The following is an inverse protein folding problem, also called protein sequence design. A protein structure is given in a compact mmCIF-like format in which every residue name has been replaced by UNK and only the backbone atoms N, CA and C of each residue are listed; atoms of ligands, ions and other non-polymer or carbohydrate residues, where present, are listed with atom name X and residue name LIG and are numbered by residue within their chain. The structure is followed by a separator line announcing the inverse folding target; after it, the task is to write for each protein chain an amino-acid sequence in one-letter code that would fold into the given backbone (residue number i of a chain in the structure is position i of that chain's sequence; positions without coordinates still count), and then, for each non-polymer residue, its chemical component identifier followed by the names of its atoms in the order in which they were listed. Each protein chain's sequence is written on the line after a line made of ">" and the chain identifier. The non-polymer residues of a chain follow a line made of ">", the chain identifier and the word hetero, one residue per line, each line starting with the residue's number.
data_IF_264854365812
#
_entry.id   IF_264854365812
#
_cell.length_a   1.000
_cell.length_b   1.000
_cell.length_c   1.000
_cell.angle_alpha   90.00
_cell.angle_beta   90.00
_cell.angle_gamma   90.00
#
_symmetry.space_group_name_H-M   'P 1'
#
loop_
_entity.id
_entity.type
_entity.pdbx_description
1 polymer ?
#
# COMPACT_ATOMS: atom_id res chain seq x y z
N UNK A 1 -2.89 31.03 -17.95
CA UNK A 1 -3.47 29.34 -17.88
C UNK A 1 -3.48 29.09 -16.34
N UNK A 2 -4.31 28.10 -15.79
CA UNK A 2 -4.04 27.65 -14.80
C UNK A 2 -3.01 26.59 -14.86
N UNK A 3 -2.11 25.79 -14.12
CA UNK A 3 -1.06 24.88 -14.27
C UNK A 3 -2.19 23.79 -13.34
N UNK A 4 -2.02 22.32 -14.01
CA UNK A 4 -2.89 21.18 -14.02
C UNK A 4 -1.82 20.15 -14.20
N UNK A 5 -1.55 19.23 -12.53
CA UNK A 5 -0.61 18.18 -12.81
C UNK A 5 -1.62 16.66 -11.95
N UNK A 6 -1.22 16.12 -12.61
CA UNK A 6 -1.93 14.30 -12.24
C UNK A 6 -1.07 13.54 -11.72
N UNK A 7 -1.18 12.72 -10.65
CA UNK A 7 -0.79 11.90 -10.29
C UNK A 7 -1.40 10.47 -9.93
N UNK A 8 -0.86 10.04 -10.65
CA UNK A 8 -1.62 8.64 -11.03
C UNK A 8 -1.81 7.25 -9.76
N UNK A 9 -2.70 7.20 -9.73
CA UNK A 9 -3.33 5.74 -8.55
C UNK A 9 -2.96 5.89 -7.46
N UNK A 10 -2.06 6.91 -6.49
CA UNK A 10 -1.73 7.36 -5.32
C UNK A 10 -2.83 7.63 -4.31
N UNK A 11 -4.50 7.82 -5.01
CA UNK A 11 -5.55 8.47 -4.29
C UNK A 11 -5.50 8.25 -2.69
N UNK A 12 -5.40 6.31 -2.17
CA UNK A 12 -5.33 6.07 -0.90
C UNK A 12 -4.19 6.28 -0.32
N UNK A 13 -3.12 6.91 -0.57
CA UNK A 13 -2.03 8.02 0.28
C UNK A 13 -2.30 9.09 0.11
N UNK A 14 -3.00 9.85 -0.42
CA UNK A 14 -3.88 11.31 -0.64
C UNK A 14 -3.23 12.19 0.78
N UNK A 15 -4.02 11.71 1.79
CA UNK A 15 -3.13 12.34 3.11
C UNK A 15 -1.98 12.73 3.58
N UNK A 16 -1.11 11.69 3.48
CA UNK A 16 0.13 11.45 3.42
C UNK A 16 0.92 12.19 1.86
N UNK A 17 0.88 12.07 0.93
CA UNK A 17 0.75 12.74 -0.25
C UNK A 17 0.79 15.05 -0.24
N UNK A 18 -0.29 14.83 0.43
CA UNK A 18 -0.98 16.38 0.08
C UNK A 18 0.23 17.12 1.56
N UNK A 19 0.34 16.43 2.76
CA UNK A 19 1.15 16.87 3.94
C UNK A 19 2.51 16.83 3.34
N UNK A 20 3.08 16.01 2.59
CA UNK A 20 4.40 15.88 2.23
C UNK A 20 4.54 17.00 1.17
N UNK A 21 4.00 17.17 0.01
CA UNK A 21 3.72 17.98 -1.21
C UNK A 21 3.45 19.74 -0.16
N UNK A 22 3.03 19.71 1.22
CA UNK A 22 2.74 20.99 1.62
C UNK A 22 4.45 21.38 2.43
N UNK A 23 4.84 20.39 3.15
CA UNK A 23 5.92 20.31 3.70
C UNK A 23 7.14 20.79 2.55
N UNK A 24 7.50 20.42 1.84
CA UNK A 24 8.07 19.89 0.25
C UNK A 24 8.52 21.56 -0.28
N UNK A 25 7.25 21.84 -0.63
CA UNK A 25 7.31 23.55 -0.64
C UNK A 25 7.43 24.48 0.35
N UNK A 26 6.76 24.68 0.89
CA UNK A 26 7.52 25.32 2.54
C UNK A 26 8.76 24.94 3.01
N UNK A 27 9.42 23.82 2.70
CA UNK A 27 11.23 24.09 2.74
C UNK A 27 11.84 24.68 1.73
N UNK A 28 11.17 24.86 0.34
CA UNK A 28 11.73 24.97 -0.58
C UNK A 28 11.31 26.95 -0.59
N UNK A 29 10.87 27.24 0.68
CA UNK A 29 10.46 28.53 0.40
C UNK A 29 9.51 29.40 0.05
N UNK A 30 8.38 28.66 -0.13
CA UNK A 30 7.22 28.94 -0.65
C UNK A 30 6.32 29.55 0.49
N UNK A 31 5.91 30.16 0.89
CA UNK A 31 4.89 30.84 1.96
C UNK A 31 3.54 30.15 1.73
N UNK A 32 3.14 29.65 2.66
CA UNK A 32 1.95 28.82 2.65
C UNK A 32 0.71 29.90 3.58
N UNK A 33 -0.08 30.06 2.91
CA UNK A 33 -1.39 30.56 3.58
C UNK A 33 -3.18 30.24 3.16
N UNK A 34 -3.35 30.61 4.27
CA UNK A 34 -5.15 30.23 3.86
C UNK A 34 -5.28 28.35 4.25
N UNK A 35 -4.25 27.94 4.58
CA UNK A 35 -4.34 26.34 4.12
C UNK A 35 -5.84 25.65 5.32
N UNK A 36 -6.92 25.39 3.91
CA UNK A 36 -7.79 24.27 4.32
C UNK A 36 -7.37 23.17 3.45
N UNK A 37 -7.99 21.72 4.92
CA UNK A 37 -7.63 20.50 4.88
C UNK A 37 -8.84 19.84 5.06
N UNK A 38 -9.14 18.92 4.62
CA UNK A 38 -10.45 17.63 4.57
C UNK A 38 -10.03 16.75 3.76
N UNK A 39 -10.60 15.83 3.68
CA UNK A 39 -10.36 13.86 3.47
C UNK A 39 -9.94 13.73 2.25
N UNK A 40 -10.14 14.56 1.64
CA UNK A 40 -10.44 14.46 -0.40
C UNK A 40 -9.55 15.99 -0.85
N UNK A 41 -9.34 17.07 0.14
CA UNK A 41 -9.30 18.06 -0.69
C UNK A 41 -8.47 19.00 0.09
N UNK A 42 -7.09 19.40 -0.24
CA UNK A 42 -6.51 20.89 0.26
C UNK A 42 -6.79 22.15 -0.40
N UNK A 43 -6.68 23.33 0.12
CA UNK A 43 -6.71 24.12 -0.44
C UNK A 43 -5.55 25.32 -0.38
N UNK A 44 -5.05 26.11 -0.82
CA UNK A 44 -3.97 27.02 0.03
C UNK A 44 -4.25 27.88 -0.95
N UNK A 45 -3.52 29.45 -0.80
CA UNK A 45 -2.56 30.46 -1.54
C UNK A 45 -1.00 30.39 -1.13
N UNK A 46 -0.64 30.69 -1.85
CA UNK A 46 1.27 30.23 -2.12
C UNK A 46 1.42 31.46 -2.87
N UNK A 47 2.64 31.93 -1.88
CA UNK A 47 3.85 33.06 -2.55
C UNK A 47 5.03 32.31 -2.30
N UNK A 48 5.41 32.84 -3.83
CA UNK A 48 7.16 32.19 -4.14
C UNK A 48 7.99 33.38 -5.18
N UNK A 49 8.99 33.93 -3.99
CA UNK A 49 9.87 34.75 -4.85
C UNK A 49 8.77 35.82 -5.62
N UNK A 50 7.72 36.22 -5.29
CA UNK A 50 7.01 37.53 -5.19
C UNK A 50 5.64 37.60 -6.32
N UNK A 51 5.90 35.72 -6.61
CA UNK A 51 4.81 35.03 -7.05
C UNK A 51 3.50 34.79 -6.88
N UNK A 52 2.09 35.05 -6.79
CA UNK A 52 1.12 34.76 -5.45
C UNK A 52 0.76 33.63 -6.15
N UNK A 53 -0.24 32.84 -5.92
CA UNK A 53 -1.39 32.12 -6.31
C UNK A 53 -2.14 31.14 -5.43
N UNK A 54 -2.93 30.56 -6.10
CA UNK A 54 -4.15 29.39 -5.36
C UNK A 54 -3.61 27.99 -5.73
N UNK A 55 -3.37 27.15 -4.63
CA UNK A 55 -2.85 26.19 -4.88
C UNK A 55 -4.31 24.96 -4.52
N UNK A 56 -4.51 24.17 -5.57
CA UNK A 56 -5.08 22.94 -5.02
C UNK A 56 -5.39 21.53 -5.06
N UNK A 57 -5.19 20.79 -4.09
CA UNK A 57 -4.83 19.12 -4.21
C UNK A 57 -6.20 18.91 -4.13
N UNK A 58 -6.54 17.78 -5.13
CA UNK A 58 -7.96 16.92 -4.42
C UNK A 58 -8.06 15.55 -5.28
N UNK A 59 -8.40 14.76 -4.90
CA UNK A 59 -8.75 13.28 -5.13
C UNK A 59 -9.79 13.71 -6.02
N UNK A 60 -9.50 12.91 -7.48
CA UNK A 60 -10.28 12.63 -8.51
C UNK A 60 -10.25 11.00 -9.13
N UNK A 61 -11.02 9.92 -8.82
CA UNK A 61 -11.01 9.22 -8.63
C UNK A 61 -10.00 8.25 -8.36
N UNK A 62 -8.95 7.53 -8.56
CA UNK A 62 -7.97 7.07 -8.58
C UNK A 62 -6.46 8.02 -8.17
N UNK A 63 -6.76 8.83 -8.35
CA UNK A 63 -5.39 9.86 -8.92
C UNK A 63 -5.85 11.37 -7.57
N UNK A 64 -4.50 11.63 -7.73
CA UNK A 64 -4.77 13.04 -7.15
C UNK A 64 -4.26 13.73 -8.04
N UNK A 65 -5.55 15.37 -8.06
CA UNK A 65 -5.04 16.20 -9.31
C UNK A 65 -5.03 17.77 -8.38
N UNK A 66 -3.54 18.35 -9.08
CA UNK A 66 -3.35 19.32 -8.23
C UNK A 66 -3.27 20.75 -9.50
N UNK A 67 -3.84 21.79 -8.83
CA UNK A 67 -4.52 22.69 -10.20
C UNK A 67 -3.61 23.78 -8.94
N UNK A 68 -2.53 24.87 -10.22
CA UNK A 68 -2.08 26.25 -9.24
C UNK A 68 -2.47 27.10 -10.18
N UNK A 69 -3.09 28.32 -9.83
CA UNK A 69 -3.82 29.51 -10.45
C UNK A 69 -2.37 30.90 -9.82
N UNK A 70 -1.96 31.29 -11.27
CA UNK A 70 -1.29 32.95 -10.25
C UNK A 70 -2.72 33.99 -10.20
N UNK A 71 -2.07 35.09 -9.20
CA UNK A 71 -2.76 35.90 -8.66
C UNK A 71 -2.11 37.12 -10.00
N UNK A 72 -2.71 37.45 -10.35
CA UNK A 72 -1.76 39.03 -11.75
C UNK A 72 -2.39 40.08 -11.08
N UNK A 73 -1.79 40.87 -10.76
CA UNK A 73 -1.43 42.44 -9.65
C UNK A 73 -1.49 43.57 -10.60
N UNK A 74 -2.55 44.04 -10.81
CA UNK A 74 -2.46 45.12 -12.15
C UNK A 74 -1.55 45.72 -11.53
N UNK A 75 -0.98 46.20 -12.46
CA UNK A 75 0.57 47.08 -12.38
C UNK A 75 -0.46 48.32 -13.12
N UNK A 76 -0.93 49.50 -12.77
CA UNK A 76 -1.31 50.54 -13.61
C UNK A 76 0.05 50.60 -14.85
N UNK A 77 -0.43 50.44 -16.17
CA UNK A 77 0.06 50.57 -17.29
C UNK A 77 -0.40 51.80 -17.71
N UNK A 78 0.57 52.97 -17.56
CA UNK A 78 -0.22 54.59 -18.22
C UNK A 78 -0.16 54.45 -19.72
N UNK A 79 -1.92 54.69 -20.07
CA UNK A 79 -2.03 54.99 -21.19
C UNK A 79 -2.23 53.68 -22.44
N UNK A 80 -3.11 53.72 -22.42
CA UNK A 80 -2.96 53.08 -23.92
C UNK A 80 -3.17 51.83 -24.59
N UNK A 81 -3.88 50.98 -23.51
CA UNK A 81 -4.72 49.75 -24.40
C UNK A 81 -5.99 49.40 -23.14
N UNK A 82 -7.82 49.46 -23.66
CA UNK A 82 -8.66 48.81 -22.82
C UNK A 82 -8.61 47.65 -22.96
N UNK A 83 -8.11 46.48 -22.53
CA UNK A 83 -8.89 45.78 -22.48
C UNK A 83 -9.10 44.67 -20.93
N UNK A 84 -10.68 44.48 -20.95
CA UNK A 84 -10.95 43.89 -19.41
C UNK A 84 -10.05 42.58 -18.96
N UNK A 85 -10.01 43.04 -17.82
CA UNK A 85 -9.37 42.24 -17.01
C UNK A 85 -9.76 42.97 -15.81
N UNK A 86 -11.18 43.47 -15.22
CA UNK A 86 -11.77 44.16 -13.95
C UNK A 86 -11.72 42.38 -13.41
N UNK A 87 -11.49 42.62 -12.12
CA UNK A 87 -11.30 41.53 -11.10
C UNK A 87 -12.51 40.42 -10.82
N UNK A 88 -13.43 39.80 -11.92
CA UNK A 88 -14.54 39.33 -12.04
C UNK A 88 -14.58 38.21 -12.83
N UNK A 89 -13.47 36.87 -13.42
CA UNK A 89 -13.45 36.23 -14.37
C UNK A 89 -12.98 34.90 -13.96
N UNK A 90 -12.86 34.29 -12.45
CA UNK A 90 -13.17 33.11 -11.89
C UNK A 90 -13.87 32.93 -10.62
N UNK A 91 -14.70 33.30 -10.20
CA UNK A 91 -15.95 33.65 -9.34
C UNK A 91 -17.21 32.38 -9.76
N UNK A 92 -16.50 31.75 -10.39
CA UNK A 92 -17.34 30.32 -11.14
C UNK A 92 -16.94 29.30 -10.30
N UNK A 93 -15.56 28.97 -10.35
CA UNK A 93 -15.42 27.95 -9.82
C UNK A 93 -15.53 27.99 -8.05
N UNK A 94 -15.54 28.45 -7.03
CA UNK A 94 -15.27 28.99 -6.01
C UNK A 94 -16.93 29.38 -5.13
N UNK A 95 -18.21 28.98 -5.71
CA UNK A 95 -18.82 28.84 -4.97
C UNK A 95 -20.27 28.38 -5.30
N UNK A 96 -19.94 26.88 -5.51
CA UNK A 96 -20.69 26.12 -5.47
C UNK A 96 -20.88 25.05 -4.25
N UNK A 97 -20.05 25.04 -3.33
CA UNK A 97 -19.49 24.24 -2.34
C UNK A 97 -19.92 24.44 -1.16
N UNK A 98 -20.63 25.50 -0.92
CA UNK A 98 -21.36 25.73 0.41
C UNK A 98 -22.79 26.04 0.19
N UNK A 99 -23.50 24.95 -0.31
CA UNK A 99 -24.78 24.75 1.11
C UNK A 99 -25.13 23.10 0.31
N UNK A 100 -25.80 22.64 0.99
CA UNK A 100 -26.33 20.92 1.12
C UNK A 100 -27.66 21.70 -0.37
N UNK A 101 -27.85 20.92 -1.42
CA UNK A 101 -28.66 19.75 -1.67
C UNK A 101 -28.11 19.35 -2.65
N UNK A 102 -28.40 17.25 -2.54
CA UNK A 102 -27.89 16.99 -3.64
C UNK A 102 -28.75 16.75 -4.89
N UNK A 103 -28.38 16.19 -5.93
CA UNK A 103 -29.29 16.36 -7.01
C UNK A 103 -28.58 17.35 -8.39
N UNK A 104 -27.61 18.15 -8.62
CA UNK A 104 -27.67 18.58 -10.07
C UNK A 104 -26.12 18.64 -10.23
N UNK A 105 -25.19 17.91 -10.07
CA UNK A 105 -23.63 18.37 -10.44
C UNK A 105 -23.49 16.62 -11.26
N UNK A 106 -24.24 16.60 -12.07
CA UNK A 106 -23.84 15.76 -13.61
C UNK A 106 -23.32 16.30 -15.01
N UNK A 107 -23.56 17.20 -14.99
CA UNK A 107 -23.77 17.79 -17.04
C UNK A 107 -22.52 18.62 -16.98
N UNK A 108 -21.76 19.04 -16.10
CA UNK A 108 -20.49 19.86 -16.73
C UNK A 108 -18.98 19.15 -16.67
N UNK A 109 -18.89 17.93 -16.22
CA UNK A 109 -17.98 17.09 -16.53
C UNK A 109 -17.58 16.43 -17.47
N UNK A 110 -18.38 16.31 -18.35
CA UNK A 110 -19.08 15.37 -19.62
C UNK A 110 -18.47 15.77 -20.86
N UNK A 111 -16.73 16.14 -20.84
CA UNK A 111 -16.10 16.83 -22.17
C UNK A 111 -14.41 16.18 -22.19
N UNK A 112 -14.21 14.76 -21.31
CA UNK A 112 -12.94 14.24 -21.17
C UNK A 112 -13.10 12.60 -20.86
N UNK A 113 -14.56 11.93 -21.23
CA UNK A 113 -14.90 10.79 -21.57
C UNK A 113 -14.36 10.46 -23.14
N UNK A 114 -13.33 9.97 -23.16
CA UNK A 114 -13.20 9.46 -24.64
C UNK A 114 -11.62 8.95 -24.44
N UNK A 115 -11.46 7.58 -24.35
CA UNK A 115 -9.87 7.04 -24.47
C UNK A 115 -8.63 6.84 -23.73
N UNK A 116 -8.87 6.01 -23.05
CA UNK A 116 -7.64 5.71 -22.14
C UNK A 116 -6.33 5.90 -22.95
N UNK A 117 -5.12 5.98 -22.73
CA UNK A 117 -3.90 5.13 -22.56
C UNK A 117 -2.74 6.38 -23.19
N UNK A 118 -3.29 7.23 -24.11
CA UNK A 118 -1.83 7.80 -24.83
C UNK A 118 -2.40 9.68 -24.86
N UNK A 119 -3.16 10.22 -23.83
CA UNK A 119 -3.05 11.91 -24.29
C UNK A 119 -2.65 12.46 -23.33
N UNK A 120 -2.02 11.49 -21.91
CA UNK A 120 -1.93 12.78 -20.49
C UNK A 120 -0.27 13.40 -20.44
N UNK A 121 0.16 12.43 -21.54
CA UNK A 121 1.46 13.12 -21.56
C UNK A 121 2.00 14.31 -22.11
N UNK A 122 1.04 14.69 -23.36
CA UNK A 122 1.21 15.81 -24.55
C UNK A 122 -0.03 17.55 -23.38
N UNK A 123 -0.30 16.83 -22.04
CA UNK A 123 -0.90 18.09 -21.64
C UNK A 123 0.41 18.47 -20.70
N UNK A 124 1.49 18.32 -20.28
CA UNK A 124 3.17 18.50 -20.08
C UNK A 124 3.71 19.93 -21.31
N UNK A 125 3.43 19.66 -22.49
CA UNK A 125 4.49 20.07 -23.74
C UNK A 125 3.77 21.49 -24.02
N UNK A 126 1.74 21.33 -23.51
CA UNK A 126 1.54 23.08 -24.51
C UNK A 126 1.59 23.86 -23.59
N UNK A 127 1.91 23.94 -22.34
CA UNK A 127 2.21 24.85 -21.19
C UNK A 127 3.58 25.06 -20.35
N UNK A 128 4.53 24.69 -21.61
CA UNK A 128 6.07 25.31 -21.08
C UNK A 128 6.22 26.47 -21.64
N UNK A 129 5.35 26.84 -22.57
CA UNK A 129 5.33 28.61 -23.60
C UNK A 129 5.21 29.74 -22.63
N UNK A 130 4.48 29.62 -20.86
CA UNK A 130 4.47 29.62 -20.08
C UNK A 130 4.27 29.88 -18.58
N UNK A 131 5.25 29.40 -18.60
CA UNK A 131 6.28 28.89 -16.93
C UNK A 131 6.52 29.82 -16.30
N UNK A 132 6.07 29.92 -15.54
CA UNK A 132 6.40 31.07 -14.19
C UNK A 132 7.50 29.82 -13.40
N UNK A 133 8.14 30.40 -12.27
CA UNK A 133 8.75 30.26 -11.65
C UNK A 133 8.60 28.99 -10.63
N UNK A 134 7.39 29.47 -10.08
CA UNK A 134 6.61 28.85 -9.17
C UNK A 134 6.25 27.23 -9.74
N UNK A 135 5.49 27.56 -10.79
CA UNK A 135 5.15 26.45 -11.70
C UNK A 135 6.16 25.03 -11.55
N UNK A 136 7.31 25.62 -12.16
CA UNK A 136 8.54 24.72 -12.40
C UNK A 136 8.95 24.23 -11.10
N UNK A 137 8.83 24.61 -9.89
CA UNK A 137 9.07 24.13 -8.93
C UNK A 137 8.26 23.89 -7.77
N UNK A 138 6.44 23.66 -8.40
CA UNK A 138 5.81 23.33 -7.98
C UNK A 138 5.68 21.69 -8.92
N UNK A 139 5.84 21.54 -10.20
CA UNK A 139 5.91 20.15 -10.54
C UNK A 139 7.15 19.13 -10.40
N UNK A 140 8.70 19.79 -10.16
CA UNK A 140 9.59 19.17 -9.41
C UNK A 140 9.31 18.66 -8.12
N UNK A 141 9.01 19.19 -6.98
CA UNK A 141 8.31 19.00 -5.66
C UNK A 141 6.99 18.06 -5.66
N UNK A 142 6.09 18.44 -6.89
CA UNK A 142 5.32 16.81 -6.78
C UNK A 142 5.75 15.46 -7.59
N UNK A 143 6.93 15.49 -8.49
CA UNK A 143 7.26 14.64 -8.99
C UNK A 143 8.02 13.71 -7.51
N UNK A 144 9.09 14.37 -6.91
CA UNK A 144 9.67 14.27 -6.09
C UNK A 144 8.86 13.31 -4.32
N UNK A 145 7.87 14.30 -4.57
CA UNK A 145 6.14 13.46 -3.94
C UNK A 145 6.33 12.44 -4.14
N UNK A 146 5.65 12.02 -5.37
CA UNK A 146 5.45 10.75 -5.78
C UNK A 146 6.23 10.02 -6.17
N UNK A 147 7.73 10.23 -6.44
CA UNK A 147 8.65 9.00 -6.25
C UNK A 147 8.55 8.43 -4.71
N UNK A 148 8.81 9.71 -3.50
CA UNK A 148 8.89 9.21 -2.24
C UNK A 148 7.51 7.92 -2.07
N UNK A 149 6.23 8.61 -2.02
CA UNK A 149 5.37 7.86 -1.97
C UNK A 149 5.27 6.42 -2.59
N UNK A 150 5.58 6.06 -4.17
CA UNK A 150 5.85 5.15 -4.50
C UNK A 150 7.00 3.89 -4.55
N UNK A 151 7.93 4.67 -3.87
CA UNK A 151 9.33 3.88 -3.59
C UNK A 151 8.91 3.39 -1.76
N UNK A 152 8.08 4.38 -0.79
CA UNK A 152 7.56 3.09 -0.15
C UNK A 152 6.36 2.43 0.06
N UNK A 153 5.62 2.20 -1.43
CA UNK A 153 5.03 1.49 -1.56
C UNK A 153 5.30 0.30 -2.21
N UNK A 154 6.41 0.11 -2.57
CA UNK A 154 7.34 -0.76 -3.43
C UNK A 154 8.15 -1.96 -2.16
N UNK A 155 9.31 -0.71 -1.54
CA UNK A 155 9.89 -1.18 0.20
C UNK A 155 8.39 -2.40 1.06
N UNK A 156 7.60 -1.31 1.17
CA UNK A 156 6.47 -2.43 1.90
C UNK A 156 5.27 -3.91 1.07
N UNK A 157 5.79 -3.89 -0.24
CA UNK A 157 5.61 -4.98 -1.09
C UNK A 157 6.42 -5.88 -1.08
N UNK A 158 7.90 -5.38 -0.86
CA UNK A 158 8.95 -5.97 -0.81
C UNK A 158 9.30 -6.85 0.39
N UNK A 159 8.82 -5.99 1.49
CA UNK A 159 9.06 -6.63 3.05
C UNK A 159 7.98 -7.51 3.19
N UNK A 160 6.83 -7.28 2.56
CA UNK A 160 5.91 -8.56 3.14
C UNK A 160 6.02 -9.94 1.88
N UNK A 161 6.46 -9.64 0.72
CA UNK A 161 6.92 -10.70 0.06
C UNK A 161 7.97 -11.52 0.88
N UNK A 162 9.21 -11.02 1.14
CA UNK A 162 10.10 -11.38 1.55
C UNK A 162 9.41 -12.12 3.05
N UNK A 163 9.09 -12.01 4.05
CA UNK A 163 8.19 -12.57 5.35
C UNK A 163 7.21 -13.45 4.47
N UNK A 164 6.63 -13.82 3.53
CA UNK A 164 5.79 -14.70 2.78
C UNK A 164 6.81 -16.05 2.70
N UNK A 165 7.97 -15.47 1.94
CA UNK A 165 8.90 -16.29 1.32
C UNK A 165 9.41 -16.99 2.44
N UNK A 166 9.81 -16.54 3.88
CA UNK A 166 10.11 -17.02 5.10
C UNK A 166 9.27 -17.41 5.44
N UNK A 167 8.20 -17.59 5.10
CA UNK A 167 6.83 -18.10 6.24
C UNK A 167 6.79 -19.71 5.53
N UNK A 168 7.03 -19.47 4.12
CA UNK A 168 7.05 -20.66 3.25
C UNK A 168 7.98 -21.34 3.51
N UNK A 169 9.49 -21.05 3.32
CA UNK A 169 10.53 -22.16 4.04
C UNK A 169 10.02 -22.14 5.00
N UNK A 170 9.84 -22.05 6.31
CA UNK A 170 9.63 -22.41 7.60
C UNK A 170 8.39 -23.74 7.74
N UNK A 171 7.72 -23.53 7.30
CA UNK A 171 6.45 -24.52 6.59
C UNK A 171 6.69 -25.70 6.23
N UNK A 172 7.72 -25.85 4.76
CA UNK A 172 8.26 -26.43 3.92
C UNK A 172 9.26 -27.32 4.84
N UNK A 173 10.22 -26.89 5.81
CA UNK A 173 11.05 -27.58 6.65
C UNK A 173 10.13 -28.27 7.60
N UNK A 174 9.23 -27.86 8.11
CA UNK A 174 8.13 -28.96 9.13
C UNK A 174 7.65 -29.67 8.68
N UNK A 175 7.04 -29.38 6.78
CA UNK A 175 6.60 -30.56 6.33
C UNK A 175 7.60 -31.31 5.88
N UNK A 176 8.69 -31.32 6.02
CA UNK A 176 10.37 -32.63 5.66
C UNK A 176 10.07 -33.32 6.73
N UNK A 177 10.17 -32.70 7.95
CA UNK A 177 10.10 -33.08 9.01
C UNK A 177 9.16 -33.89 9.60
N UNK A 178 8.36 -33.55 9.27
CA UNK A 178 6.87 -34.45 9.68
C UNK A 178 6.41 -35.57 8.53
N UNK A 179 6.79 -35.82 7.44
CA UNK A 179 6.73 -36.27 6.72
C UNK A 179 7.82 -37.89 7.17
N UNK A 180 9.07 -37.43 7.40
CA UNK A 180 9.94 -38.06 7.92
C UNK A 180 9.22 -39.08 9.38
N UNK A 181 8.77 -38.15 10.54
CA UNK A 181 8.21 -38.86 11.45
C UNK A 181 6.97 -39.55 10.78
N UNK A 182 6.16 -39.13 10.04
CA UNK A 182 5.22 -40.12 9.59
C UNK A 182 5.49 -41.80 9.04
N UNK A 183 6.85 -41.76 7.87
CA UNK A 183 7.29 -42.82 8.14
C UNK A 183 7.75 -43.20 9.08
N UNK A 184 8.42 -42.96 10.02
CA UNK A 184 9.24 -43.68 10.96
C UNK A 184 7.80 -44.45 12.10
N UNK A 185 6.45 -43.67 12.51
CA UNK A 185 5.87 -43.97 12.80
C UNK A 185 4.80 -45.13 12.09
N UNK A 186 4.58 -44.98 11.15
CA UNK A 186 4.99 -46.59 10.19
C UNK A 186 5.31 -47.89 10.57
N UNK A 187 6.71 -47.77 10.21
CA UNK A 187 7.17 -48.29 10.43
C UNK A 187 7.55 -49.19 11.66
N UNK A 188 7.52 -48.15 12.76
CA UNK A 188 7.41 -48.44 14.55
C UNK A 188 5.90 -49.05 14.88
N UNK A 189 4.69 -49.15 13.53
CA UNK A 189 3.58 -49.65 14.34
C UNK A 189 3.30 -50.76 13.93
N UNK A 190 4.23 -51.47 12.33
CA UNK A 190 4.23 -52.67 12.06
C UNK A 190 5.32 -53.28 12.57
N UNK A 191 6.36 -52.76 13.09
CA UNK A 191 7.20 -53.77 14.41
C UNK A 191 6.15 -53.89 14.92
N UNK A 192 5.98 -52.94 16.01
CA UNK A 192 4.85 -53.31 17.09
C UNK A 192 3.81 -54.41 16.96
N UNK A 193 2.91 -54.64 15.75
CA UNK A 193 2.33 -55.91 15.54
C UNK A 193 2.52 -56.89 14.85
N UNK A 194 4.06 -57.31 14.47
CA UNK A 194 4.57 -58.58 14.73
C UNK A 194 5.01 -58.78 16.28
N UNK A 195 5.92 -57.79 16.68
CA UNK A 195 6.27 -58.42 17.97
C UNK A 195 4.56 -58.60 18.78
N UNK A 196 3.61 -58.00 18.79
CA UNK A 196 1.93 -58.51 19.76
C UNK A 196 1.71 -60.05 19.21
N UNK A 197 1.89 -60.24 17.74
CA UNK A 197 1.59 -61.44 16.78
C UNK A 197 2.20 -62.89 17.28
N UNK A 198 4.07 -62.46 18.20
CA UNK A 198 4.60 -63.35 18.87
C UNK A 198 4.68 -63.26 19.99
N UNK A 199 4.04 -62.83 20.63
CA UNK A 199 3.22 -62.66 22.21
C UNK A 199 3.64 -61.85 22.67
N UNK A 200 4.68 -60.77 22.45
CA UNK A 200 5.39 -59.77 23.69
C UNK A 200 4.41 -58.58 23.99
N UNK A 201 4.50 -58.23 25.29
CA UNK A 201 3.80 -57.18 25.29
C UNK A 201 3.90 -56.00 24.88
N UNK A 202 3.10 -55.28 23.76
CA UNK A 202 3.49 -54.00 23.41
C UNK A 202 2.85 -52.79 23.72
N UNK A 203 1.52 -53.25 24.78
CA UNK A 203 0.62 -52.14 25.31
C UNK A 203 0.91 -50.48 25.07
N UNK A 204 2.26 -50.46 26.01
CA UNK A 204 3.00 -49.44 26.20
C UNK A 204 3.80 -48.91 24.94
N UNK A 205 3.79 -49.44 24.10
CA UNK A 205 4.54 -49.00 22.51
C UNK A 205 3.49 -48.31 22.11
N UNK A 206 1.91 -48.98 21.75
CA UNK A 206 1.21 -48.77 20.94
C UNK A 206 0.22 -47.57 21.36
N UNK A 207 0.20 -47.10 22.96
CA UNK A 207 0.19 -45.59 23.38
C UNK A 207 0.85 -44.99 23.39
N UNK A 208 1.91 -45.19 22.80
CA UNK A 208 3.28 -43.77 22.29
C UNK A 208 3.15 -44.24 20.78
N UNK A 209 2.82 -44.65 20.17
CA UNK A 209 2.52 -44.53 18.68
C UNK A 209 1.13 -43.68 18.38
N UNK A 210 0.10 -43.94 19.07
CA UNK A 210 -1.40 -43.23 19.18
C UNK A 210 -1.14 -41.96 19.08
N UNK A 211 -0.42 -41.77 20.81
CA UNK A 211 0.21 -40.43 20.83
C UNK A 211 0.89 -39.49 20.07
N UNK A 212 1.85 -40.04 19.36
CA UNK A 212 2.60 -39.68 17.92
C UNK A 212 1.74 -39.46 16.45
N UNK A 213 1.19 -40.37 16.05
CA UNK A 213 -0.03 -40.40 15.56
C UNK A 213 -0.97 -38.71 15.56
N UNK A 214 -1.43 -38.62 16.99
CA UNK A 214 -2.41 -37.59 17.00
C UNK A 214 -1.67 -36.07 16.89
N UNK A 215 -0.30 -36.30 17.36
CA UNK A 215 0.53 -34.85 17.49
C UNK A 215 1.10 -34.56 15.79
N UNK A 216 0.98 -35.82 15.03
CA UNK A 216 1.26 -35.53 13.43
C UNK A 216 0.12 -35.01 12.73
N UNK A 217 -1.14 -34.78 13.00
CA UNK A 217 -2.34 -34.59 13.24
C UNK A 217 -2.07 -33.43 13.69
N UNK A 218 -2.24 -32.90 14.78
CA UNK A 218 -2.19 -31.80 15.14
C UNK A 218 -1.41 -30.70 13.93
N UNK A 219 0.04 -31.21 14.00
CA UNK A 219 1.15 -30.52 13.29
C UNK A 219 0.65 -30.34 11.80
N UNK A 220 -0.03 -30.73 11.41
CA UNK A 220 -0.51 -31.27 10.24
C UNK A 220 -1.82 -29.68 10.13
N UNK A 221 -2.54 -29.72 10.79
CA UNK A 221 -3.57 -28.98 11.01
C UNK A 221 -2.78 -27.11 11.18
N UNK A 222 -1.81 -26.97 12.70
CA UNK A 222 -0.82 -25.92 11.95
C UNK A 222 -0.17 -25.71 11.18
N UNK A 223 0.19 -26.35 10.06
CA UNK A 223 0.79 -25.88 9.33
C UNK A 223 -0.54 -25.70 7.84
N UNK A 224 -1.38 -26.06 7.73
CA UNK A 224 -2.67 -25.72 7.50
C UNK A 224 -3.31 -24.35 7.95
N UNK A 225 -3.37 -23.85 8.98
CA UNK A 225 -2.78 -22.35 9.78
C UNK A 225 -2.58 -21.73 9.47
N UNK A 226 -1.30 -22.19 9.05
CA UNK A 226 0.05 -21.16 8.47
C UNK A 226 0.75 -20.47 9.86
N UNK A 227 0.79 -21.34 10.96
CA UNK A 227 1.40 -21.74 12.45
C UNK A 227 2.37 -22.64 12.49
N UNK A 228 4.08 -22.09 11.72
CA UNK A 228 5.13 -23.05 11.47
C UNK A 228 5.45 -23.26 13.40
N UNK A 229 5.42 -22.59 13.97
CA UNK A 229 5.66 -22.34 15.61
C UNK A 229 5.12 -23.61 16.35
N UNK A 230 3.49 -23.22 15.81
CA UNK A 230 2.80 -24.12 16.67
C UNK A 230 3.50 -25.71 15.79
N UNK A 231 3.43 -26.15 14.61
CA UNK A 231 3.54 -27.09 13.63
C UNK A 231 4.88 -27.79 13.99
N UNK A 232 5.55 -26.96 14.32
CA UNK A 232 7.25 -27.33 14.67
C UNK A 232 7.17 -27.87 16.14
N UNK A 233 6.34 -27.12 17.16
CA UNK A 233 6.51 -27.64 18.45
C UNK A 233 5.56 -29.27 18.50
N UNK A 234 4.60 -29.22 17.77
CA UNK A 234 3.87 -30.63 17.62
C UNK A 234 4.70 -32.05 16.96
N UNK A 235 5.55 -31.43 15.91
CA UNK A 235 6.17 -32.21 15.22
C UNK A 235 7.50 -32.66 15.98
N UNK A 236 8.08 -31.61 17.12
CA UNK A 236 9.25 -32.05 17.63
C UNK A 236 8.74 -33.06 19.06
N UNK A 237 7.75 -33.03 19.48
CA UNK A 237 6.96 -33.44 20.49
C UNK A 237 6.42 -35.49 19.88
N UNK A 238 6.11 -35.09 18.82
CA UNK A 238 5.92 -36.65 18.22
C UNK A 238 6.69 -37.47 17.80
N UNK A 239 8.13 -36.79 17.19
CA UNK A 239 9.45 -37.49 17.11
C UNK A 239 10.09 -38.07 18.95
N UNK A 240 9.97 -36.84 19.60
CA UNK A 240 10.17 -37.12 20.98
C UNK A 240 9.17 -38.81 21.40
N UNK A 241 7.85 -38.42 21.37
CA UNK A 241 7.07 -39.95 21.41
C UNK A 241 7.44 -41.56 21.03
N UNK A 242 7.68 -40.95 19.76
CA UNK A 242 8.50 -42.15 18.32
C UNK A 242 9.54 -42.51 19.20
N UNK A 243 10.51 -41.79 19.56
CA UNK A 243 12.01 -42.48 19.85
C UNK A 243 11.64 -42.86 21.35
N UNK A 244 11.04 -42.93 21.78
CA UNK A 244 10.42 -43.50 23.13
C UNK A 244 9.69 -44.48 22.95
N UNK A 245 8.84 -44.37 22.01
CA UNK A 245 8.21 -46.00 21.03
C UNK A 245 9.14 -47.22 20.83
N UNK A 246 10.07 -46.61 20.23
CA UNK A 246 11.40 -47.57 19.43
C UNK A 246 12.53 -48.10 20.72
N UNK A 247 13.01 -47.10 21.58
CA UNK A 247 13.85 -47.57 22.70
C UNK A 247 12.83 -48.80 23.71
N UNK A 248 12.10 -48.59 23.90
CA UNK A 248 10.77 -49.87 24.66
C UNK A 248 10.94 -50.72 24.16
N UNK A 249 10.42 -50.76 22.44
CA UNK A 249 10.11 -51.99 21.28
C UNK A 249 11.39 -52.33 21.45
N UNK A 250 12.48 -52.07 21.49
CA UNK A 250 14.06 -52.65 21.85
C UNK A 250 14.78 -53.19 22.70
N UNK A 251 13.68 -53.26 23.66
CA UNK A 251 13.55 -54.00 25.04
C UNK A 251 13.03 -54.96 26.22
N UNK A 252 11.91 -55.55 24.67
CA UNK A 252 11.22 -56.71 24.59
C UNK A 252 11.57 -57.52 24.01
#
# INVERSE_FOLDING_TARGET
>A
MPFIYTVEGLAPYFAEFSERLVSELALRGTQITGLSRSESRVDMSTEHTGEKGHLTIFIEGNNIKITYTVERERKEIKEGVVGAITGGALGGIISGLLNRDAEAVVDTIAGAAAGGALGAYHGYERSIEEQTEFARLLAETIRDTENYIRMKIEEQKRIELERLEELKRELEDVEWELSNIEADLLALKEEAEILASEGKNVSTVKRRLEVAEKLCSDAKKAIASKNPKEAKAKALAARKMLDRARDLLWQL
#
